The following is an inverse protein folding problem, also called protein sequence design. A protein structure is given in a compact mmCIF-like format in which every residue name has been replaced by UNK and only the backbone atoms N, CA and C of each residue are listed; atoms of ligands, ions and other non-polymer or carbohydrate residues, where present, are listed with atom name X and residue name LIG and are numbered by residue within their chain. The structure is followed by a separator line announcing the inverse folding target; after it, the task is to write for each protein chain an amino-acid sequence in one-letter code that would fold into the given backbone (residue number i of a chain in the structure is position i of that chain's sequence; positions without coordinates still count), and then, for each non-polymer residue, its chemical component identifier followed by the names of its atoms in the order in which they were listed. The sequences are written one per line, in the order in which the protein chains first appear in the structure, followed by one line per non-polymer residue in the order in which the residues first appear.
data_IF_839057031811
#
_entry.id   IF_839057031811
#
_cell.length_a   1.000
_cell.length_b   1.000
_cell.length_c   1.000
_cell.angle_alpha   90.00
_cell.angle_beta   90.00
_cell.angle_gamma   90.00
#
_symmetry.space_group_name_H-M   'P 1'
#
loop_
_entity.id
_entity.type
_entity.pdbx_description
1 polymer ?
#
# COMPACT_ATOMS: atom_id res chain seq x y z
N UNK A 1 22.88 46.62 30.64
CA UNK A 1 23.72 45.91 30.17
C UNK A 1 23.69 44.13 30.69
N UNK A 2 22.75 43.84 29.88
CA UNK A 2 22.94 41.82 30.12
C UNK A 2 23.01 41.17 29.55
N UNK A 3 24.60 40.89 29.18
CA UNK A 3 24.85 39.92 28.66
C UNK A 3 25.13 38.15 29.37
N UNK A 4 24.47 37.61 28.62
CA UNK A 4 24.49 35.77 28.84
C UNK A 4 23.35 35.44 28.10
N UNK A 5 23.80 35.03 26.94
CA UNK A 5 24.08 33.53 26.13
C UNK A 5 23.60 32.33 26.40
N UNK A 6 22.85 32.19 25.50
CA UNK A 6 22.02 30.49 25.70
C UNK A 6 22.32 29.60 26.58
N UNK A 7 21.51 28.61 26.76
CA UNK A 7 21.75 27.11 26.19
C UNK A 7 20.23 26.09 26.83
N UNK A 8 19.60 26.42 25.70
CA UNK A 8 18.57 25.13 25.94
C UNK A 8 19.16 23.77 25.42
N UNK A 9 19.12 22.98 26.17
CA UNK A 9 19.83 21.26 26.30
C UNK A 9 18.35 20.76 25.23
N UNK A 10 18.59 20.85 24.23
CA UNK A 10 17.58 19.77 23.59
C UNK A 10 17.53 18.46 23.38
N UNK A 11 16.94 17.74 24.58
CA UNK A 11 16.91 16.33 25.30
C UNK A 11 16.80 15.52 23.53
N UNK A 12 17.19 15.43 22.59
CA UNK A 12 17.67 14.36 21.68
C UNK A 12 17.54 13.18 22.10
N UNK A 13 16.17 12.11 22.20
CA UNK A 13 16.30 10.97 23.06
C UNK A 13 17.27 9.96 21.44
N UNK A 14 18.79 9.84 21.59
CA UNK A 14 19.25 9.08 20.50
C UNK A 14 19.18 7.64 21.04
N UNK A 15 18.02 7.21 20.69
CA UNK A 15 18.03 5.63 20.43
C UNK A 15 19.14 5.49 18.98
N UNK A 16 20.41 5.00 19.56
CA UNK A 16 21.40 4.16 19.35
C UNK A 16 21.37 2.75 19.65
N UNK A 17 20.77 2.36 18.51
CA UNK A 17 21.68 0.53 18.38
C UNK A 17 22.56 0.05 18.97
N UNK A 18 22.92 0.14 19.90
CA UNK A 18 24.76 -0.41 19.88
C UNK A 18 25.12 -2.00 18.78
N UNK A 19 25.17 -1.65 17.75
CA UNK A 19 26.32 -2.71 16.99
C UNK A 19 27.17 -3.41 17.63
N UNK A 20 27.12 -4.07 18.69
CA UNK A 20 27.84 -5.21 18.71
C UNK A 20 28.22 -6.29 17.04
N UNK A 21 29.88 -5.69 16.95
CA UNK A 21 30.00 -6.73 16.01
C UNK A 21 30.14 -8.28 17.12
N UNK A 22 29.56 -9.09 16.66
CA UNK A 22 29.52 -10.68 16.60
C UNK A 22 30.35 -10.93 15.35
N UNK A 23 31.09 -11.48 15.51
CA UNK A 23 31.99 -12.53 14.22
C UNK A 23 31.52 -13.84 13.66
N UNK A 24 31.02 -14.19 12.67
CA UNK A 24 30.87 -15.24 12.04
C UNK A 24 29.81 -16.32 12.81
N UNK A 25 28.98 -15.87 12.09
CA UNK A 25 27.45 -17.12 12.24
C UNK A 25 26.40 -17.58 10.93
N UNK A 26 26.18 -18.32 10.63
CA UNK A 26 24.91 -18.55 9.56
C UNK A 26 23.94 -17.82 9.66
N UNK A 27 23.64 -16.72 10.58
CA UNK A 27 22.21 -16.44 11.24
C UNK A 27 22.46 -14.33 10.51
N UNK A 28 23.27 -14.30 9.70
CA UNK A 28 23.35 -12.99 8.87
C UNK A 28 22.37 -12.86 7.36
N UNK A 29 21.96 -14.02 6.80
CA UNK A 29 21.02 -14.32 5.98
C UNK A 29 19.52 -14.27 6.85
N UNK A 30 19.25 -15.10 7.81
CA UNK A 30 18.15 -15.14 8.50
C UNK A 30 18.07 -13.67 9.11
N UNK A 31 19.23 -12.89 8.96
CA UNK A 31 18.17 -11.23 9.90
C UNK A 31 17.85 -10.38 8.72
N UNK A 32 18.21 -10.87 7.56
CA UNK A 32 18.38 -10.19 6.57
C UNK A 32 16.87 -10.36 5.98
N UNK A 33 16.82 -11.31 5.48
CA UNK A 33 15.52 -12.24 5.40
C UNK A 33 14.46 -11.26 6.70
N UNK A 34 14.87 -11.46 7.73
CA UNK A 34 13.61 -11.45 8.65
C UNK A 34 13.28 -9.04 8.62
N UNK A 35 14.42 -8.71 8.07
CA UNK A 35 14.18 -7.47 8.51
C UNK A 35 14.12 -6.80 7.05
N UNK A 36 13.89 -7.56 6.15
CA UNK A 36 13.49 -7.50 4.50
C UNK A 36 11.76 -7.89 5.06
N UNK A 37 11.45 -8.31 5.67
CA UNK A 37 10.29 -8.87 6.26
C UNK A 37 9.76 -7.81 7.14
N UNK A 38 10.22 -7.44 8.41
CA UNK A 38 9.44 -6.08 8.97
C UNK A 38 9.73 -4.78 8.87
N UNK A 39 10.75 -4.62 7.47
CA UNK A 39 10.54 -3.57 6.98
C UNK A 39 9.76 -3.40 5.65
N UNK A 40 8.70 -4.08 5.61
CA UNK A 40 8.04 -4.39 4.17
C UNK A 40 6.42 -3.13 5.18
N UNK A 41 6.41 -2.32 5.07
CA UNK A 41 5.60 -1.10 5.12
C UNK A 41 4.13 -2.06 4.17
N UNK A 42 3.49 -1.80 5.37
CA UNK A 42 2.04 -2.31 4.86
C UNK A 42 1.89 -2.32 3.46
N UNK A 43 1.39 -2.98 2.41
CA UNK A 43 0.71 -2.17 1.30
C UNK A 43 -0.61 -1.48 1.93
N UNK A 44 -0.49 -0.13 1.43
CA UNK A 44 -1.86 0.85 1.63
C UNK A 44 -2.47 1.20 0.34
N UNK A 45 -3.28 0.42 0.22
CA UNK A 45 -4.09 0.99 -0.88
C UNK A 45 -5.02 2.23 -0.29
N UNK A 46 -5.19 3.24 -1.36
CA UNK A 46 -5.70 4.44 -1.35
C UNK A 46 -7.18 4.58 -2.67
N UNK A 47 -8.13 5.20 -2.60
CA UNK A 47 -8.80 5.74 -3.37
C UNK A 47 -8.53 7.04 -3.02
N UNK A 48 -8.65 7.59 -4.76
CA UNK A 48 -8.06 9.04 -4.85
C UNK A 48 -8.67 9.74 -6.07
N UNK A 49 -8.25 11.22 -6.38
CA UNK A 49 -8.61 12.06 -7.64
C UNK A 49 -6.74 11.96 -8.11
N UNK A 50 -7.16 11.21 -9.46
CA UNK A 50 -5.71 11.97 -10.68
C UNK A 50 -6.76 12.70 -11.82
N UNK A 51 -6.42 13.67 -11.55
CA UNK A 51 -7.04 15.07 -13.29
C UNK A 51 -8.69 15.12 -12.43
N UNK A 52 -9.11 15.14 -11.78
CA UNK A 52 -10.62 14.87 -11.24
C UNK A 52 -11.37 13.84 -11.19
N UNK A 53 -10.58 12.97 -11.81
CA UNK A 53 -11.15 11.76 -11.82
C UNK A 53 -10.74 10.29 -11.07
N UNK A 54 -11.40 9.70 -10.69
CA UNK A 54 -11.44 8.79 -9.48
C UNK A 54 -10.52 7.67 -9.53
N UNK A 55 -9.72 7.19 -9.16
CA UNK A 55 -8.32 6.46 -9.36
C UNK A 55 -8.14 5.71 -7.88
N UNK A 56 -7.08 4.55 -8.13
CA UNK A 56 -6.55 4.04 -7.24
C UNK A 56 -5.07 3.81 -6.56
N UNK A 57 -4.37 4.06 -6.17
CA UNK A 57 -3.33 3.77 -6.08
C UNK A 57 -2.41 3.19 -4.39
N UNK A 58 -1.57 2.83 -4.91
CA UNK A 58 -0.60 2.09 -3.47
C UNK A 58 0.49 3.37 -3.20
N UNK A 59 0.04 3.71 -1.74
CA UNK A 59 1.03 4.25 -1.00
C UNK A 59 2.33 3.67 -0.60
N UNK A 60 3.77 4.18 -1.03
CA UNK A 60 4.70 4.51 -0.33
C UNK A 60 5.43 5.26 0.11
N UNK A 61 5.86 5.63 1.47
CA UNK A 61 5.80 6.32 2.24
C UNK A 61 4.38 7.82 2.02
N UNK A 62 5.07 8.74 1.40
CA UNK A 62 4.23 10.19 1.11
C UNK A 62 4.38 10.01 -0.34
N UNK A 63 4.02 9.35 -1.33
CA UNK A 63 3.79 8.81 -2.39
C UNK A 63 2.77 8.03 -2.66
N UNK A 64 1.81 8.30 -3.55
CA UNK A 64 0.52 7.62 -4.21
C UNK A 64 1.06 7.33 -5.76
N UNK A 65 1.48 6.24 -5.63
CA UNK A 65 1.74 5.55 -6.99
C UNK A 65 0.24 4.85 -7.73
N UNK A 66 -0.03 5.72 -8.56
CA UNK A 66 -1.26 5.48 -9.37
C UNK A 66 -1.31 3.66 -9.89
N UNK A 67 -2.33 3.24 -9.25
CA UNK A 67 -2.43 1.99 -10.42
C UNK A 67 -3.24 2.43 -11.51
N UNK A 68 -3.05 2.00 -12.40
CA UNK A 68 -3.34 2.00 -13.85
C UNK A 68 -5.01 1.44 -14.22
N UNK A 69 -4.87 1.90 -14.81
CA UNK A 69 -6.93 1.57 -15.61
C UNK A 69 -7.92 2.97 -15.27
N UNK A 70 -8.85 2.32 -15.04
CA UNK A 70 -9.94 3.54 -14.77
C UNK A 70 -11.19 2.75 -13.63
N UNK A 71 -11.70 3.66 -13.10
CA UNK A 71 -12.43 3.68 -11.82
C UNK A 71 -13.23 4.64 -12.30
N UNK A 72 -14.96 4.11 -12.48
CA UNK A 72 -16.00 4.97 -12.81
C UNK A 72 -17.28 4.68 -11.79
N UNK A 73 -17.71 5.73 -11.34
CA UNK A 73 -18.97 5.95 -10.24
C UNK A 73 -19.64 6.49 -10.80
N UNK A 74 -20.80 5.85 -10.17
CA UNK A 74 -22.39 6.94 -10.29
C UNK A 74 -23.27 6.26 -8.88
N UNK A 75 -24.36 7.37 -9.17
CA UNK A 75 -25.28 7.36 -7.86
C UNK A 75 -24.94 5.81 -6.93
N UNK A 76 -25.56 4.79 -7.68
CA UNK A 76 -25.26 3.59 -7.08
C UNK A 76 -24.47 2.26 -7.59
N UNK A 77 -23.38 2.45 -7.89
CA UNK A 77 -22.77 1.70 -9.16
C UNK A 77 -21.19 2.32 -8.96
N UNK A 78 -20.11 1.94 -8.57
CA UNK A 78 -18.73 1.77 -8.96
C UNK A 78 -18.02 0.84 -9.79
N UNK A 79 -17.33 0.86 -10.62
CA UNK A 79 -16.66 0.39 -11.45
C UNK A 79 -15.26 0.24 -11.50
N UNK A 80 -14.39 -1.04 -11.39
CA UNK A 80 -12.95 -0.48 -11.02
C UNK A 80 -12.52 -1.22 -12.81
N UNK A 81 -11.79 -0.93 -13.86
CA UNK A 81 -10.94 -1.58 -14.85
C UNK A 81 -9.64 -1.61 -14.03
N UNK A 82 -8.96 -1.93 -13.69
CA UNK A 82 -7.27 -2.06 -13.09
C UNK A 82 -5.99 -2.85 -13.99
N UNK A 83 -5.06 -2.33 -14.28
CA UNK A 83 -4.32 -3.44 -14.79
C UNK A 83 -2.48 -3.12 -13.57
N UNK A 84 -1.80 -3.78 -13.49
CA UNK A 84 -0.40 -3.69 -13.23
C UNK A 84 0.59 -4.85 -13.31
N UNK A 85 1.80 -4.74 -13.18
CA UNK A 85 2.26 -5.75 -13.10
C UNK A 85 3.89 -6.58 -11.79
N UNK A 86 2.48 -6.40 -11.04
CA UNK A 86 2.79 -6.41 -9.65
C UNK A 86 2.90 -8.17 -9.06
N UNK A 87 1.93 -8.66 -9.70
CA UNK A 87 2.02 -9.85 -9.41
C UNK A 87 0.65 -10.72 -8.69
N UNK A 88 0.10 -12.06 -8.57
CA UNK A 88 -1.15 -12.35 -8.40
C UNK A 88 -1.46 -11.85 -6.85
N UNK A 89 -0.53 -12.19 -6.09
CA UNK A 89 -0.78 -11.55 -4.37
C UNK A 89 -1.17 -10.12 -4.22
N UNK A 90 -0.38 -9.11 -5.17
CA UNK A 90 -0.76 -7.70 -4.66
C UNK A 90 -2.29 -7.58 -5.81
N UNK A 91 -2.63 -8.49 -7.13
CA UNK A 91 -4.04 -8.77 -7.35
C UNK A 91 -4.86 -9.11 -5.98
N UNK A 92 -4.59 -10.16 -5.87
CA UNK A 92 -5.33 -10.39 -4.77
C UNK A 92 -5.62 -9.72 -3.50
N UNK A 93 -4.81 -8.87 -3.30
CA UNK A 93 -4.91 -7.63 -2.08
C UNK A 93 -5.42 -7.03 -2.14
N UNK A 94 -5.20 -6.18 -3.58
CA UNK A 94 -5.70 -4.93 -4.17
C UNK A 94 -7.58 -5.36 -4.68
N UNK A 95 -7.40 -6.19 -4.50
CA UNK A 95 -8.99 -7.09 -5.11
C UNK A 95 -10.10 -6.85 -3.70
N UNK A 96 -9.19 -8.07 -2.70
CA UNK A 96 -10.55 -7.65 -1.67
C UNK A 96 -10.26 -6.43 -0.29
N UNK A 97 -9.11 -5.23 -0.98
CA UNK A 97 -9.28 -3.86 -0.20
C UNK A 97 -10.60 -3.59 -1.01
N UNK A 98 -10.68 -3.32 -2.27
CA UNK A 98 -11.81 -2.32 -2.55
C UNK A 98 -12.92 -3.50 -2.49
N UNK A 99 -12.84 -4.66 -2.83
CA UNK A 99 -14.49 -5.33 -1.99
C UNK A 99 -14.81 -4.84 -0.27
N UNK A 100 -13.56 -5.05 0.26
CA UNK A 100 -14.34 -4.59 1.97
C UNK A 100 -14.65 -3.08 2.01
N UNK A 101 -14.04 -2.46 1.09
CA UNK A 101 -14.55 -0.56 1.34
C UNK A 101 -15.94 -1.10 0.74
N UNK A 102 -16.42 -1.34 0.01
CA UNK A 102 -17.65 -1.16 -0.91
C UNK A 102 -18.82 -2.06 -0.20
N UNK A 103 -18.66 -3.19 -0.06
CA UNK A 103 -19.52 -4.05 0.86
C UNK A 103 -19.20 -4.07 2.43
N UNK A 104 -18.60 -4.02 2.96
CA UNK A 104 -18.45 -3.54 4.57
C UNK A 104 -18.85 -2.13 4.92
N UNK A 105 -18.26 -0.81 4.47
CA UNK A 105 -18.57 0.41 4.51
C UNK A 105 -19.64 1.04 3.82
N UNK A 106 -19.62 0.37 2.91
CA UNK A 106 -20.65 1.15 1.53
C UNK A 106 -21.85 0.76 1.66
N UNK A 107 -21.92 -1.04 2.31
CA UNK A 107 -23.27 -1.82 1.95
C UNK A 107 -23.43 -1.84 0.24
N UNK A 108 -22.59 -1.96 -0.39
CA UNK A 108 -23.15 -2.68 -1.48
C UNK A 108 -22.50 -3.90 -1.68
N UNK A 109 -23.08 -4.71 -2.43
CA UNK A 109 -22.80 -6.23 -2.90
C UNK A 109 -21.95 -5.92 -4.88
N UNK A 110 -20.57 -6.78 -4.17
CA UNK A 110 -19.78 -6.60 -5.47
C UNK A 110 -19.72 -7.67 -6.38
N UNK A 111 -19.64 -7.69 -8.22
CA UNK A 111 -19.30 -8.80 -8.77
C UNK A 111 -18.02 -8.90 -9.32
N UNK A 112 -17.36 -9.77 -9.24
CA UNK A 112 -16.14 -9.91 -9.33
C UNK A 112 -15.39 -10.65 -10.46
N UNK A 113 -14.75 -9.94 -11.56
CA UNK A 113 -13.67 -11.62 -12.27
C UNK A 113 -13.00 -12.12 -11.25
N UNK A 114 -12.67 -13.28 -11.20
CA UNK A 114 -11.66 -13.93 -10.82
C UNK A 114 -10.42 -12.98 -10.88
N UNK A 115 -9.39 -13.26 -9.54
CA UNK A 115 -8.19 -12.36 -10.14
C UNK A 115 -7.39 -12.95 -11.40
N UNK A 116 -6.81 -12.52 -11.88
CA UNK A 116 -6.40 -12.71 -13.66
C UNK A 116 -4.89 -12.02 -13.83
N UNK A 117 -3.96 -12.99 -13.42
CA UNK A 117 -2.84 -12.52 -14.26
C UNK A 117 -2.42 -13.56 -15.37
N UNK A 118 -1.92 -12.82 -16.04
CA UNK A 118 -0.96 -13.73 -17.01
C UNK A 118 0.40 -14.82 -16.27
N UNK A 119 0.46 -15.95 -17.24
CA UNK A 119 1.60 -16.97 -16.71
C UNK A 119 2.76 -16.25 -16.39
N UNK A 120 3.34 -14.92 -16.57
CA UNK A 120 4.94 -14.59 -16.09
C UNK A 120 4.33 -13.45 -14.97
N UNK A 121 3.21 -13.28 -13.99
CA UNK A 121 2.79 -12.36 -13.60
C UNK A 121 2.87 -10.83 -13.89
N UNK A 122 3.00 -10.09 -15.01
CA UNK A 122 3.36 -9.00 -15.26
C UNK A 122 2.36 -8.49 -16.01
N UNK A 123 1.16 -8.66 -16.23
CA UNK A 123 -0.27 -8.28 -16.90
C UNK A 123 -0.89 -8.92 -16.04
N UNK A 124 -1.36 -8.42 -14.79
CA UNK A 124 -2.24 -8.62 -13.79
C UNK A 124 -3.54 -7.39 -13.93
N UNK A 125 -5.35 -8.18 -14.23
CA UNK A 125 -6.47 -7.07 -14.27
C UNK A 125 -7.19 -7.73 -13.20
N UNK A 126 -8.12 -6.25 -12.61
CA UNK A 126 -8.95 -6.11 -11.80
C UNK A 126 -10.05 -5.73 -12.85
N UNK A 127 -11.63 -6.59 -13.16
CA UNK A 127 -12.42 -6.22 -13.50
C UNK A 127 -13.90 -6.35 -11.99
N UNK A 128 -13.79 -5.06 -11.57
CA UNK A 128 -15.03 -5.56 -10.14
C UNK A 128 -16.05 -4.19 -9.80
N UNK A 129 -17.52 -4.92 -10.23
CA UNK A 129 -18.41 -3.72 -10.18
C UNK A 129 -19.14 -4.03 -8.68
N UNK A 130 -19.29 -3.17 -7.91
CA UNK A 130 -20.24 -3.16 -6.80
C UNK A 130 -21.10 -2.09 -6.73
N UNK A 131 -22.17 -2.38 -6.75
CA UNK A 131 -23.81 -1.82 -6.85
C UNK A 131 -24.81 -1.85 -5.98
N UNK A 132 -25.39 -0.54 -5.16
CA UNK A 132 -26.05 -0.80 -4.21
C UNK A 132 -27.79 -1.55 -4.13
N UNK A 133 -27.97 -2.36 -3.81
CA UNK A 133 -29.10 -2.75 -4.11
C UNK A 133 -30.71 -1.89 -3.66
#
# INVERSE_FOLDING_TARGET
MFKKVLLLIGVYFLFAPTYSQANNSSNGQDVKQYVERETAQSLQFLMTKFDNEPGVCVRAGVYCNPIAGSVTTSNNMINFNLHHDKGIEFNRSLLNFLENLYVRDGGMVCSQSPPSCSLDDKNCKIALTCKQH
#
